data_IF_143609739765
#
_entry.id   IF_143609739765
#
_cell.length_a   1.000
_cell.length_b   1.000
_cell.length_c   1.000
_cell.angle_alpha   90.00
_cell.angle_beta   90.00
_cell.angle_gamma   90.00
#
_symmetry.space_group_name_H-M   'P 1'
#
loop_
_entity.id
_entity.type
_entity.pdbx_description
1 polymer ?
#
# COMPACT_ATOMS: atom_id res chain seq x y z
N UNK A 1 8.32 -0.77 18.96
CA UNK A 1 7.28 -1.77 19.91
C UNK A 1 6.10 -0.90 19.79
N UNK A 2 5.90 0.22 20.92
CA UNK A 2 5.10 0.66 21.20
C UNK A 2 4.21 1.48 19.83
N UNK A 3 4.57 2.18 19.47
CA UNK A 3 3.89 2.95 17.96
C UNK A 3 3.35 2.07 17.27
N UNK A 4 4.03 1.05 16.34
CA UNK A 4 3.46 0.03 15.91
C UNK A 4 2.05 -0.68 17.05
N UNK A 5 2.10 -0.86 18.24
CA UNK A 5 0.63 -1.53 18.72
C UNK A 5 -0.33 -0.54 18.62
N UNK A 6 0.23 0.83 18.90
CA UNK A 6 -0.75 1.84 19.22
C UNK A 6 -1.66 2.08 17.31
N UNK A 7 -0.62 2.22 16.28
CA UNK A 7 -1.15 1.87 15.25
C UNK A 7 -2.12 0.58 14.51
N UNK A 8 -1.94 -0.37 15.34
CA UNK A 8 -2.77 -1.57 15.31
C UNK A 8 -4.05 -1.27 15.89
N UNK A 9 -4.36 -0.97 17.57
CA UNK A 9 -5.16 -1.04 18.18
C UNK A 9 -5.88 0.50 17.26
N UNK A 10 -5.43 1.40 16.91
CA UNK A 10 -6.51 2.59 15.91
C UNK A 10 -6.69 1.92 15.30
N UNK A 11 -6.39 1.47 13.89
CA UNK A 11 -6.72 0.77 12.98
C UNK A 11 -7.89 -0.35 13.45
N UNK A 12 -8.09 -0.96 14.62
CA UNK A 12 -9.44 -1.92 14.71
C UNK A 12 -10.23 -1.03 15.29
N UNK A 13 -9.75 -0.14 15.93
CA UNK A 13 -11.34 1.18 16.37
C UNK A 13 -11.83 1.48 14.94
N UNK A 14 -10.96 2.22 14.16
CA UNK A 14 -11.79 2.89 12.92
C UNK A 14 -12.25 1.22 12.37
N UNK A 15 -11.88 0.55 12.11
CA UNK A 15 -12.67 -0.58 11.06
C UNK A 15 -14.12 -0.24 12.10
N UNK A 16 -13.79 -0.49 13.64
CA UNK A 16 -15.51 -1.04 14.39
C UNK A 16 -16.27 0.10 14.40
N UNK A 17 -15.77 1.64 14.67
CA UNK A 17 -16.41 2.88 14.43
C UNK A 17 -16.94 3.40 13.13
N UNK A 18 -16.14 3.17 11.89
CA UNK A 18 -16.44 3.40 10.85
C UNK A 18 -17.51 3.30 9.94
N UNK A 19 -18.87 3.38 10.06
CA UNK A 19 -20.01 2.88 9.28
C UNK A 19 -19.97 2.83 8.04
N UNK A 20 -19.14 3.74 7.35
CA UNK A 20 -19.45 4.01 5.84
C UNK A 20 -18.42 3.62 5.54
N UNK A 21 -17.21 3.24 6.32
CA UNK A 21 -16.23 2.54 5.59
C UNK A 21 -16.52 1.20 5.53
N UNK A 22 -16.95 0.75 6.57
CA UNK A 22 -17.34 -1.02 6.73
C UNK A 22 -19.22 -1.34 5.69
N UNK A 23 -19.47 -0.04 5.01
CA UNK A 23 -20.52 -0.28 3.90
C UNK A 23 -19.87 -0.45 2.92
N UNK A 24 -19.32 0.37 2.58
CA UNK A 24 -18.32 0.64 1.34
C UNK A 24 -17.09 -0.60 1.05
N UNK A 25 -16.85 -1.35 2.18
CA UNK A 25 -15.99 -2.45 2.34
C UNK A 25 -16.97 -3.56 2.01
N UNK A 26 -17.62 -3.83 2.45
CA UNK A 26 -18.65 -4.69 2.02
C UNK A 26 -19.01 -5.29 0.44
N UNK A 27 -19.04 -3.92 0.08
CA UNK A 27 -19.47 -3.81 -1.66
C UNK A 27 -18.19 -4.07 -2.38
N UNK A 28 -16.69 -3.33 -2.07
CA UNK A 28 -15.51 -3.00 -3.29
C UNK A 28 -14.33 -3.79 -2.29
N UNK A 29 -14.40 -4.40 -1.17
CA UNK A 29 -13.69 -4.98 -0.80
C UNK A 29 -13.89 -6.26 0.24
N UNK A 30 -14.48 -7.27 -0.27
CA UNK A 30 -15.10 -8.23 0.20
C UNK A 30 -14.22 -8.78 1.20
N UNK A 31 -14.98 -9.73 2.58
CA UNK A 31 -14.23 -10.18 3.30
C UNK A 31 -13.49 -8.97 4.00
N UNK A 32 -12.55 -8.07 3.95
CA UNK A 32 -11.73 -6.86 4.49
C UNK A 32 -12.71 -5.79 4.77
N UNK A 33 -11.33 -5.05 5.48
CA UNK A 33 -11.84 -3.44 5.40
C UNK A 33 -10.98 -2.67 5.22
N UNK A 34 -11.44 -1.27 4.40
CA UNK A 34 -10.17 0.21 4.37
C UNK A 34 -11.15 0.84 4.54
N UNK A 35 -10.48 1.79 5.12
CA UNK A 35 -10.66 3.50 5.21
C UNK A 35 -11.02 4.29 4.02
N UNK A 36 -10.28 3.87 2.83
CA UNK A 36 -10.04 4.36 1.41
C UNK A 36 -11.13 5.29 1.05
N UNK A 37 -12.76 4.05 1.28
CA UNK A 37 -13.79 4.64 0.91
C UNK A 37 -14.59 5.96 1.63
N UNK A 38 -13.84 6.12 2.95
CA UNK A 38 -14.01 6.71 3.79
C UNK A 38 -13.50 7.81 4.90
N UNK A 39 -12.42 7.30 5.62
CA UNK A 39 -11.74 8.11 5.88
C UNK A 39 -9.93 7.94 5.17
N UNK A 40 -9.74 8.91 4.66
CA UNK A 40 -8.55 8.49 3.57
C UNK A 40 -7.62 9.56 3.68
N UNK A 41 -7.66 10.25 4.84
CA UNK A 41 -7.12 11.73 5.04
C UNK A 41 -6.42 11.35 6.87
N UNK A 42 -6.25 9.74 7.21
CA UNK A 42 -5.87 9.30 8.61
C UNK A 42 -4.91 10.50 9.02
N UNK A 43 -3.74 10.95 8.57
CA UNK A 43 -2.67 11.90 9.28
C UNK A 43 -2.95 12.81 9.62
N UNK A 44 -4.70 13.39 9.15
CA UNK A 44 -4.58 14.76 9.69
C UNK A 44 -5.20 14.76 10.81
N UNK A 45 -6.50 13.40 11.16
CA UNK A 45 -7.23 12.96 11.56
C UNK A 45 -6.65 12.47 13.53
N UNK A 46 -5.54 12.14 13.14
CA UNK A 46 -4.97 11.37 14.04
C UNK A 46 -3.64 11.73 14.99
N UNK A 47 -3.28 11.90 16.23
CA UNK A 47 -1.96 12.09 16.23
C UNK A 47 -0.90 11.12 15.84
N UNK A 48 -1.00 9.93 15.60
CA UNK A 48 -0.88 8.28 15.56
C UNK A 48 -0.06 8.52 14.10
N UNK A 49 -1.42 8.82 13.14
CA UNK A 49 -1.08 8.30 12.09
C UNK A 49 -0.53 9.80 11.72
N UNK A 50 -0.35 10.92 12.05
CA UNK A 50 0.50 12.28 11.89
C UNK A 50 1.88 11.74 12.05
N UNK A 51 1.86 11.35 13.13
CA UNK A 51 3.39 11.08 13.79
C UNK A 51 3.59 9.65 12.45
N UNK A 52 3.21 8.56 11.80
CA UNK A 52 3.77 7.76 11.25
C UNK A 52 4.14 8.69 9.99
N UNK A 53 2.91 9.60 9.46
CA UNK A 53 3.60 10.52 8.31
C UNK A 53 4.89 11.04 8.43
N UNK A 54 5.49 11.30 9.99
CA UNK A 54 6.72 12.30 9.95
C UNK A 54 7.73 11.01 9.95
N UNK A 55 7.67 9.87 10.17
CA UNK A 55 8.35 9.37 9.40
C UNK A 55 8.53 8.58 8.24
N UNK A 56 7.44 8.74 7.83
CA UNK A 56 7.42 8.17 6.03
C UNK A 56 7.99 9.57 5.44
N UNK A 57 7.47 11.19 5.50
CA UNK A 57 8.16 11.98 4.73
C UNK A 57 9.83 12.12 4.32
N UNK A 58 10.46 11.74 5.56
CA UNK A 58 12.05 11.65 5.51
C UNK A 58 12.15 10.55 4.59
N UNK A 59 11.40 9.19 4.57
CA UNK A 59 11.55 8.19 3.34
C UNK A 59 11.45 8.71 1.87
N UNK A 60 10.14 9.33 2.12
CA UNK A 60 9.54 10.07 0.55
C UNK A 60 10.79 11.13 0.20
N UNK A 61 11.31 11.72 1.08
CA UNK A 61 12.25 12.52 0.62
C UNK A 61 13.16 12.15 0.23
N UNK A 62 13.43 10.71 0.98
CA UNK A 62 15.32 10.56 0.30
C UNK A 62 14.89 8.88 -0.85
N UNK A 63 13.55 9.11 -1.36
CA UNK A 63 13.29 8.09 -2.15
C UNK A 63 12.99 8.82 -3.50
N UNK A 64 12.55 10.11 -3.50
CA UNK A 64 12.25 11.16 -4.58
C UNK A 64 14.11 11.52 -4.81
N UNK A 65 14.97 11.80 -3.89
CA UNK A 65 16.58 11.76 -4.58
C UNK A 65 16.76 10.56 -5.02
N UNK A 66 16.64 9.71 -4.93
CA UNK A 66 17.02 8.52 -5.70
C UNK A 66 16.45 7.87 -7.26
N UNK A 67 15.24 9.33 -7.23
CA UNK A 67 14.48 9.25 -8.42
C UNK A 67 14.61 10.16 -9.45
N UNK A 68 16.25 10.94 -9.25
CA UNK A 68 16.68 11.82 -9.57
C UNK A 68 15.21 12.89 -9.77
N UNK A 69 14.50 13.04 -8.85
CA UNK A 69 13.03 13.97 -9.28
C UNK A 69 13.76 15.87 -8.93
N UNK A 70 13.63 16.39 -10.02
CA UNK A 70 13.55 17.67 -10.08
C UNK A 70 12.07 18.56 -9.34
N UNK A 71 12.08 18.72 -7.97
CA UNK A 71 11.22 19.52 -7.70
C UNK A 71 10.65 20.86 -7.75
N UNK A 72 11.69 21.51 -8.43
CA UNK A 72 12.15 22.95 -8.88
C UNK A 72 11.25 23.54 -7.84
N UNK A 73 11.81 23.47 -6.46
CA UNK A 73 11.71 24.41 -5.32
C UNK A 73 9.98 23.90 -4.55
N UNK A 74 9.35 23.31 -5.06
CA UNK A 74 8.12 22.45 -5.07
C UNK A 74 8.29 21.40 -3.76
N UNK A 75 7.87 20.87 -2.86
CA UNK A 75 7.27 19.52 -2.15
C UNK A 75 6.85 18.17 -2.45
N UNK A 76 6.95 17.44 -1.85
CA UNK A 76 5.96 16.14 -1.72
C UNK A 76 5.06 16.49 -0.60
N UNK A 77 4.11 16.25 -0.76
CA UNK A 77 3.10 16.09 0.75
C UNK A 77 1.99 15.09 0.51
N UNK A 78 1.68 14.45 1.27
CA UNK A 78 1.02 13.47 1.94
C UNK A 78 -0.53 14.03 1.49
N UNK A 79 -1.07 13.20 0.38
CA UNK A 79 -3.26 13.92 0.36
C UNK A 79 -3.36 12.63 0.73
N UNK A 80 -3.40 11.90 1.04
CA UNK A 80 -4.20 10.51 1.73
C UNK A 80 -3.29 9.68 2.08
N UNK A 81 -4.04 8.63 3.56
CA UNK A 81 -3.49 8.02 4.31
C UNK A 81 -4.57 7.18 5.00
N UNK A 82 -4.88 5.67 4.81
CA UNK A 82 -5.55 4.65 5.20
C UNK A 82 -5.37 3.80 5.33
N UNK A 83 -6.13 3.08 5.97
CA UNK A 83 -6.18 1.57 6.89
C UNK A 83 -6.42 0.51 5.82
N UNK A 84 -5.79 -0.81 5.78
CA UNK A 84 -6.27 -1.58 5.00
C UNK A 84 -6.26 -2.89 6.20
N UNK A 85 -7.34 -3.49 6.37
CA UNK A 85 -7.41 -4.89 7.66
C UNK A 85 -7.88 -6.24 6.34
N UNK A 86 -7.19 -6.55 5.68
CA UNK A 86 -7.30 -8.00 4.78
C UNK A 86 -7.10 -9.66 5.74
N UNK A 87 -8.79 -9.50 5.76
CA UNK A 87 -9.05 -11.47 6.46
C UNK A 87 -8.65 -12.56 5.24
N UNK A 88 -9.38 -13.72 5.35
CA UNK A 88 -8.91 -14.59 4.43
C UNK A 88 -9.47 -14.62 3.60
N UNK A 89 -9.05 -14.86 2.12
CA UNK A 89 -9.73 -14.44 0.67
C UNK A 89 -9.58 -12.96 0.36
N UNK A 90 -9.56 -12.29 1.16
CA UNK A 90 -9.58 -10.76 0.83
C UNK A 90 -8.47 -10.47 -0.08
N UNK A 91 -8.20 -9.46 -1.09
CA UNK A 91 -7.62 -9.19 -2.26
C UNK A 91 -7.56 -8.05 -2.88
N UNK A 92 -6.81 -6.91 -3.33
CA UNK A 92 -6.67 -5.74 -3.63
C UNK A 92 -6.29 -6.34 -5.23
N UNK A 93 -6.76 -6.02 -6.32
CA UNK A 93 -7.12 -6.54 -7.80
C UNK A 93 -5.87 -5.80 -7.97
N UNK A 94 -5.84 -5.70 -9.77
CA UNK A 94 -4.71 -4.76 -10.19
C UNK A 94 -4.82 -3.62 -10.77
N UNK A 95 -4.10 -2.64 -10.16
CA UNK A 95 -4.32 -1.09 -10.01
C UNK A 95 -3.23 -0.50 -10.00
N UNK A 96 -3.32 1.19 -10.36
CA UNK A 96 -2.59 2.36 -9.88
C UNK A 96 -2.80 3.56 -9.33
N UNK A 97 -2.42 4.37 -9.08
CA UNK A 97 -2.91 6.14 -8.04
C UNK A 97 -2.75 6.84 -9.15
N UNK A 98 -3.59 7.12 -10.29
CA UNK A 98 -3.62 7.84 -11.18
C UNK A 98 -3.31 9.89 -10.97
N UNK A 99 -3.82 9.50 -10.05
CA UNK A 99 -3.62 11.26 -9.17
C UNK A 99 -2.41 11.59 -8.18
N UNK A 100 -1.69 10.54 -8.46
CA UNK A 100 -0.79 10.64 -6.52
C UNK A 100 0.73 10.74 -7.81
N UNK A 101 1.37 11.38 -7.19
CA UNK A 101 3.06 11.12 -7.80
C UNK A 101 3.88 9.73 -6.99
N UNK A 102 4.03 9.56 -5.47
CA UNK A 102 4.46 8.44 -4.55
C UNK A 102 3.67 7.83 -4.01
N UNK A 103 3.37 6.41 -4.00
CA UNK A 103 2.57 5.58 -3.05
C UNK A 103 3.32 4.78 -2.55
N UNK A 104 2.86 3.85 -1.48
CA UNK A 104 3.35 3.68 -0.50
C UNK A 104 2.54 2.68 0.47
N UNK A 105 3.00 1.67 1.24
CA UNK A 105 2.13 1.28 2.01
C UNK A 105 3.46 0.59 2.85
N UNK A 106 2.93 0.94 4.36
CA UNK A 106 3.21 0.15 5.70
C UNK A 106 2.53 -1.01 6.75
N UNK A 107 3.50 -1.74 6.83
CA UNK A 107 3.14 -3.00 7.38
C UNK A 107 2.85 -2.37 8.49
N UNK A 108 2.02 -3.22 9.43
CA UNK A 108 1.53 -2.63 10.77
C UNK A 108 1.60 -4.65 11.61
N UNK A 109 0.58 -4.75 10.97
CA UNK A 109 0.87 -6.92 10.82
C UNK A 109 0.70 -7.86 10.13
N UNK A 110 1.64 -8.28 9.89
CA UNK A 110 1.76 -9.34 9.22
C UNK A 110 1.99 -11.04 9.29
N UNK A 111 1.07 -11.79 9.65
CA UNK A 111 1.19 -12.97 9.92
C UNK A 111 2.04 -14.31 8.72
N UNK A 112 2.47 -15.24 9.23
CA UNK A 112 3.29 -15.66 8.79
C UNK A 112 2.73 -16.10 6.79
N UNK A 113 2.98 -16.04 6.24
CA UNK A 113 2.26 -16.58 4.58
C UNK A 113 1.14 -15.85 4.36
N UNK A 114 0.90 -14.44 4.65
CA UNK A 114 0.11 -13.55 4.25
C UNK A 114 0.77 -12.99 2.66
N UNK A 115 -0.24 -12.57 2.60
CA UNK A 115 -0.05 -11.79 0.47
C UNK A 115 0.79 -10.87 0.73
N UNK A 116 2.06 -11.05 0.15
CA UNK A 116 2.64 -10.04 -0.50
C UNK A 116 2.00 -9.02 -1.93
N UNK A 117 2.81 -8.05 -1.70
CA UNK A 117 2.56 -6.90 -2.86
C UNK A 117 3.04 -7.64 -3.89
N UNK A 118 2.49 -7.27 -5.14
CA UNK A 118 3.51 -7.75 -6.48
C UNK A 118 3.16 -6.44 -7.27
N UNK A 119 4.12 -6.14 -8.31
CA UNK A 119 4.31 -5.24 -9.11
C UNK A 119 4.34 -5.66 -10.89
N UNK A 120 3.43 -5.28 -11.53
CA UNK A 120 3.51 -5.55 -12.38
C UNK A 120 4.69 -4.76 -13.44
N UNK A 121 5.70 -5.58 -14.53
CA UNK A 121 6.35 -4.96 -15.41
C UNK A 121 5.62 -4.19 -16.35
N UNK A 122 6.07 -2.64 -16.23
CA UNK A 122 5.31 -1.56 -17.04
C UNK A 122 5.76 -1.89 -18.43
N UNK A 123 6.49 -2.76 -19.17
CA UNK A 123 6.94 -2.82 -20.47
C UNK A 123 6.21 -3.80 -21.52
N UNK A 124 4.44 -3.44 -21.33
CA UNK A 124 3.89 -4.64 -21.47
C UNK A 124 3.77 -4.70 -22.98
N UNK A 125 3.79 -4.53 -23.82
CA UNK A 125 4.55 -4.32 -25.23
C UNK A 125 5.84 -5.16 -25.58
N UNK A 126 6.46 -5.49 -24.10
CA UNK A 126 7.63 -6.59 -24.36
C UNK A 126 6.80 -7.92 -24.30
N UNK A 127 5.83 -7.92 -24.09
CA UNK A 127 5.24 -9.60 -23.26
C UNK A 127 4.32 -9.84 -24.70
N UNK A 128 3.49 -8.90 -25.46
CA UNK A 128 2.72 -9.40 -26.51
C UNK A 128 3.66 -10.34 -27.38
N UNK A 129 2.69 -11.45 -27.92
CA UNK A 129 3.37 -12.54 -28.73
C UNK A 129 4.01 -13.19 -28.21
N UNK A 130 5.00 -12.66 -27.07
CA UNK A 130 6.04 -13.92 -26.50
C UNK A 130 5.14 -15.05 -25.43
N UNK A 131 6.30 -16.00 -25.14
CA UNK A 131 6.22 -17.00 -24.85
C UNK A 131 6.40 -17.17 -23.31
N UNK A 132 5.12 -18.07 -22.95
CA UNK A 132 5.45 -17.98 -21.48
C UNK A 132 6.67 -18.14 -20.81
N UNK A 133 7.10 -17.39 -19.81
CA UNK A 133 8.27 -17.37 -18.78
C UNK A 133 8.53 -18.54 -17.79
N UNK A 134 9.59 -19.18 -18.11
CA UNK A 134 10.11 -20.32 -16.95
C UNK A 134 9.24 -20.06 -15.34
N UNK A 135 9.16 -20.50 -14.49
CA UNK A 135 8.92 -20.56 -13.17
C UNK A 135 9.96 -19.74 -12.63
N UNK A 136 10.96 -19.88 -12.63
CA UNK A 136 12.56 -19.80 -12.18
C UNK A 136 13.35 -18.55 -12.87
N UNK A 137 12.15 -17.84 -13.81
CA UNK A 137 12.79 -17.04 -14.13
C UNK A 137 13.09 -16.01 -13.96
N UNK A 138 14.68 -15.02 -14.26
CA UNK A 138 15.43 -14.24 -13.67
C UNK A 138 14.21 -12.76 -13.56
N UNK A 139 14.28 -12.19 -12.15
CA UNK A 139 13.86 -11.17 -11.58
C UNK A 139 13.05 -9.97 -12.73
N UNK A 140 14.11 -9.92 -13.63
CA UNK A 140 13.90 -8.54 -15.09
C UNK A 140 13.14 -9.12 -15.93
N UNK A 141 12.98 -10.44 -16.14
CA UNK A 141 12.36 -11.35 -17.13
C UNK A 141 10.71 -11.64 -16.65
N UNK A 142 10.49 -11.28 -15.13
CA UNK A 142 9.44 -11.61 -14.85
C UNK A 142 8.05 -10.69 -15.18
N UNK A 143 6.80 -11.33 -15.47
CA UNK A 143 5.96 -10.54 -15.54
C UNK A 143 5.33 -9.56 -14.18
N UNK A 144 5.20 -10.15 -13.03
CA UNK A 144 5.45 -9.72 -11.67
C UNK A 144 6.02 -9.99 -11.05
N UNK A 145 6.83 -9.27 -10.44
CA UNK A 145 7.56 -9.35 -8.94
C UNK A 145 7.28 -9.02 -7.52
N UNK A 146 7.16 -10.01 -6.37
CA UNK A 146 6.70 -10.18 -5.56
C UNK A 146 7.43 -9.35 -4.40
N UNK A 147 6.77 -8.48 -3.32
CA UNK A 147 7.75 -7.93 -2.36
C UNK A 147 6.94 -8.61 -1.36
N UNK A 148 7.84 -8.99 -0.44
CA UNK A 148 7.05 -10.03 0.85
C UNK A 148 6.58 -8.71 1.84
N UNK A 149 5.49 -8.98 2.33
CA UNK A 149 5.08 -8.02 3.48
C UNK A 149 5.74 -8.11 5.11
N UNK A 150 6.80 -7.38 5.69
CA UNK A 150 6.92 -7.56 6.93
C UNK A 150 6.72 -6.40 7.66
N UNK A 151 5.85 -6.54 9.02
CA UNK A 151 5.86 -5.46 9.90
C UNK A 151 6.66 -4.92 10.08
N UNK A 152 6.45 -3.41 10.27
CA UNK A 152 7.74 -2.66 10.88
C UNK A 152 8.43 -2.07 9.14
N UNK A 153 8.12 -2.76 8.19
CA UNK A 153 8.84 -1.88 6.88
C UNK A 153 7.95 -1.22 6.03
N UNK A 154 8.28 -0.43 5.40
CA UNK A 154 7.52 0.27 4.33
C UNK A 154 8.05 0.22 2.73
N UNK A 155 7.11 -0.16 2.12
CA UNK A 155 7.19 -0.23 0.22
C UNK A 155 6.87 1.28 0.17
N UNK A 156 7.84 1.94 -0.99
CA UNK A 156 7.83 2.62 -1.73
C UNK A 156 7.56 3.00 -3.72
N UNK A 157 6.84 3.41 -3.84
CA UNK A 157 7.13 3.36 -5.44
C UNK A 157 6.55 4.24 -6.00
N UNK A 158 6.61 4.55 -7.43
CA UNK A 158 5.81 5.30 -8.13
C UNK A 158 4.56 5.17 -8.48
N UNK A 159 3.85 5.95 -8.18
CA UNK A 159 2.02 6.17 -8.03
C UNK A 159 1.69 5.37 -10.03
N UNK A 160 2.49 5.79 -10.76
CA UNK A 160 1.77 4.89 -12.03
C UNK A 160 1.80 3.59 -12.21
N UNK A 161 2.75 3.04 -10.72
CA UNK A 161 3.19 1.25 -11.73
C UNK A 161 2.26 0.26 -10.94
N UNK A 162 1.59 -0.21 -11.88
CA UNK A 162 0.76 -1.30 -11.36
C UNK A 162 1.08 -1.96 -10.66
N UNK A 163 0.11 -2.37 -9.75
CA UNK A 163 0.25 -3.42 -8.71
C UNK A 163 -1.31 -4.10 -8.48
N UNK A 164 -0.98 -5.39 -7.41
CA UNK A 164 -2.20 -5.73 -6.23
C UNK A 164 -1.15 -6.17 -5.55
N UNK A 165 -2.56 -6.75 -4.74
CA UNK A 165 -2.05 -7.75 -3.45
C UNK A 165 -2.73 -9.19 -3.87
N UNK A 166 -2.78 -10.36 -3.99
CA UNK A 166 -3.34 -11.03 -4.01
C UNK A 166 -4.35 -11.76 -3.18
N UNK A 167 -5.07 -12.54 -3.07
CA UNK A 167 -6.55 -12.93 -2.25
C UNK A 167 -5.26 -13.57 -0.84
N UNK A 168 -5.81 -13.03 0.18
CA UNK A 168 -4.41 -13.63 1.31
C UNK A 168 -4.96 -14.77 1.92
N UNK A 169 -4.24 -15.98 1.80
CA UNK A 169 -4.08 -16.86 2.04
C UNK A 169 -4.69 -17.62 3.40
N UNK A 170 -4.13 -16.78 3.94
CA UNK A 170 -3.99 -16.96 5.55
C UNK A 170 -5.22 -16.85 6.46
N UNK A 171 -5.35 -17.04 7.97
CA UNK A 171 -6.69 -16.91 8.46
C UNK A 171 -6.29 -15.67 9.28
N UNK A 172 -5.42 -15.67 9.86
CA UNK A 172 -5.25 -14.30 10.43
C UNK A 172 -5.04 -12.93 9.61
N UNK A 173 -5.29 -11.91 10.30
CA UNK A 173 -5.56 -10.79 9.63
C UNK A 173 -4.12 -9.87 9.51
N UNK A 174 -3.98 -9.63 7.95
CA UNK A 174 -2.83 -8.55 7.63
C UNK A 174 -3.24 -7.30 7.61
N UNK A 175 -2.45 -6.74 8.53
CA UNK A 175 -3.02 -4.83 8.77
C UNK A 175 -1.89 -4.33 8.08
N UNK A 176 -2.30 -2.90 7.08
CA UNK A 176 -0.94 -2.23 6.74
C UNK A 176 -1.82 -0.79 6.50
N UNK A 177 -0.70 -0.11 6.51
CA UNK A 177 -1.39 1.85 6.09
C UNK A 177 -0.76 2.34 4.98
N UNK A 178 -1.48 2.35 4.10
CA UNK A 178 -1.31 2.67 2.49
C UNK A 178 -1.42 4.88 2.67
N UNK A 179 -0.98 5.21 1.66
CA UNK A 179 -0.61 6.73 1.76
C UNK A 179 -0.45 6.86 0.46
N UNK A 180 -0.64 8.35 -0.20
CA UNK A 180 -0.24 8.79 -1.54
C UNK A 180 0.54 10.22 -0.89
N UNK A 181 1.23 10.48 -1.81
CA UNK A 181 2.29 11.66 -2.23
C UNK A 181 1.72 12.44 -3.42
N UNK A 182 1.79 14.07 -3.57
CA UNK A 182 1.18 14.39 -4.55
C UNK A 182 2.64 15.68 -4.51
N UNK A 183 2.96 16.04 -5.50
CA UNK A 183 3.76 17.21 -5.63
C UNK A 183 3.59 18.30 -5.98
N UNK A 184 3.36 19.17 -5.14
CA UNK A 184 2.87 20.93 -4.79
C UNK A 184 4.06 22.05 -4.75
#
# INVERSE_FOLDING_TARGET
MLFRSELLKEAYQLRDFDRAGQRWSKKNYPGGYTSYGSLDKLHQFSSTFGELQRHLDRHVKSFARKLDFDLAGRRLVMTDCWVNIMLRQTAHGLHLHPTSTLSGTYYVKTPPGCAAIKFEDPRLDRFMAAPPRRAEARRENQTFVHYPAQAGNVILFESWLRHEVPANPVAAERVSVSFNYNWF
#
